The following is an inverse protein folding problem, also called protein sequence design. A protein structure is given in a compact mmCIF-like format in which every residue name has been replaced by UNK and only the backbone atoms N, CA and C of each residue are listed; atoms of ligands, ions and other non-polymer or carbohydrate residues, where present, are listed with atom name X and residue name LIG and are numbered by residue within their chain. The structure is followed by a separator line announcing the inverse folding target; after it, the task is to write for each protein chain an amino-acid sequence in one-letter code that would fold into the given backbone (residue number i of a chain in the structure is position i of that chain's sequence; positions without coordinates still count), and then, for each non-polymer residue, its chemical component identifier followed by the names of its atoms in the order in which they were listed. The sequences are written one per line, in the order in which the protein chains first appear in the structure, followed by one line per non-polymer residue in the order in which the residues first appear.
data_IF_675108421323
#
_entry.id   IF_675108421323
#
_cell.length_a   1.000
_cell.length_b   1.000
_cell.length_c   1.000
_cell.angle_alpha   90.00
_cell.angle_beta   90.00
_cell.angle_gamma   90.00
#
_symmetry.space_group_name_H-M   'P 1'
#
loop_
_entity.id
_entity.type
_entity.pdbx_description
1 polymer ?
#
# COMPACT_ATOMS: atom_id res chain seq x y z
N UNK A 1 -88.79 -50.96 8.35
CA UNK A 1 -87.42 -51.07 8.62
C UNK A 1 -86.66 -50.62 7.24
N UNK A 2 -86.30 -49.52 7.67
CA UNK A 2 -85.39 -48.86 6.24
C UNK A 2 -83.90 -49.52 6.79
N UNK A 3 -82.89 -49.93 5.79
CA UNK A 3 -81.96 -50.31 5.79
C UNK A 3 -80.98 -49.87 5.90
N UNK A 4 -79.92 -49.75 7.07
CA UNK A 4 -78.79 -48.75 7.10
C UNK A 4 -78.10 -49.23 5.97
N UNK A 5 -77.85 -48.34 4.95
CA UNK A 5 -77.33 -48.50 3.76
C UNK A 5 -76.19 -47.28 3.43
N UNK A 6 -75.10 -47.52 3.97
CA UNK A 6 -74.36 -46.35 3.39
C UNK A 6 -74.31 -45.12 3.46
N UNK A 7 -73.53 -44.58 4.54
CA UNK A 7 -73.04 -43.26 5.02
C UNK A 7 -72.18 -42.60 4.73
N UNK A 8 -72.54 -41.59 3.41
CA UNK A 8 -71.33 -41.59 2.08
C UNK A 8 -70.28 -40.60 2.97
N UNK A 9 -70.47 -39.84 4.02
CA UNK A 9 -69.85 -39.20 4.46
C UNK A 9 -68.48 -40.03 5.19
N UNK A 10 -68.73 -41.23 5.77
CA UNK A 10 -67.94 -42.35 6.32
C UNK A 10 -66.79 -43.04 4.94
N UNK A 11 -66.66 -42.18 4.12
CA UNK A 11 -65.37 -42.49 2.89
C UNK A 11 -65.02 -41.07 2.63
N UNK A 12 -65.06 -40.01 3.10
CA UNK A 12 -64.34 -39.25 3.46
C UNK A 12 -62.97 -38.92 3.98
N UNK A 13 -61.79 -39.34 3.20
CA UNK A 13 -60.47 -39.77 3.71
C UNK A 13 -59.85 -38.38 3.90
N UNK A 14 -59.22 -38.58 5.29
CA UNK A 14 -58.80 -36.42 5.48
C UNK A 14 -57.65 -36.16 4.42
N UNK A 15 -58.27 -35.22 4.27
CA UNK A 15 -56.99 -34.34 3.33
C UNK A 15 -55.84 -34.19 3.81
N UNK A 16 -55.07 -34.78 3.41
CA UNK A 16 -53.55 -34.68 3.60
C UNK A 16 -53.01 -33.18 3.21
N UNK A 17 -52.86 -32.05 4.05
CA UNK A 17 -51.93 -30.56 3.41
C UNK A 17 -50.49 -31.28 3.17
N UNK A 18 -50.49 -30.53 2.14
CA UNK A 18 -48.73 -31.21 1.37
C UNK A 18 -48.05 -30.28 2.90
N UNK A 19 -46.83 -31.08 3.33
CA UNK A 19 -46.31 -29.90 3.76
C UNK A 19 -45.35 -28.94 2.96
N UNK A 20 -45.35 -27.86 4.25
CA UNK A 20 -44.77 -26.53 3.50
C UNK A 20 -44.01 -26.58 2.91
N UNK A 21 -43.52 -26.28 1.58
CA UNK A 21 -42.53 -26.06 1.16
C UNK A 21 -41.26 -25.59 1.51
N UNK A 22 -40.45 -26.64 2.29
CA UNK A 22 -39.77 -26.76 2.78
C UNK A 22 -38.27 -26.00 1.83
N UNK A 23 -37.75 -24.67 1.87
CA UNK A 23 -36.80 -23.57 1.54
C UNK A 23 -35.97 -24.46 0.10
N UNK A 24 -36.97 -24.43 -0.35
CA UNK A 24 -36.56 -25.17 -1.92
C UNK A 24 -35.03 -24.18 -2.35
N UNK A 25 -34.18 -25.07 -3.41
CA UNK A 25 -33.01 -24.33 -3.44
C UNK A 25 -33.26 -23.02 -3.80
N UNK A 26 -32.46 -22.23 -3.31
CA UNK A 26 -32.83 -20.84 -4.14
C UNK A 26 -32.45 -20.88 -5.60
N UNK A 27 -33.13 -20.41 -6.49
CA UNK A 27 -33.18 -20.59 -8.03
C UNK A 27 -31.73 -20.18 -8.64
N UNK A 28 -31.21 -21.02 -9.27
CA UNK A 28 -29.69 -20.91 -9.99
C UNK A 28 -29.49 -19.29 -9.86
N UNK A 29 -30.80 -18.49 -10.41
CA UNK A 29 -30.03 -16.97 -10.45
C UNK A 29 -29.25 -16.43 -9.63
N UNK A 30 -29.65 -16.90 -7.79
CA UNK A 30 -28.83 -16.50 -6.90
C UNK A 30 -27.62 -16.79 -6.67
N UNK A 31 -27.15 -17.99 -6.73
CA UNK A 31 -25.62 -17.90 -6.99
C UNK A 31 -25.29 -17.83 -8.43
N UNK A 32 -25.82 -17.34 -9.28
CA UNK A 32 -25.24 -16.20 -9.80
C UNK A 32 -25.33 -14.89 -9.67
N UNK A 33 -25.95 -14.36 -8.56
CA UNK A 33 -26.14 -12.90 -7.96
C UNK A 33 -25.19 -12.96 -7.15
N UNK A 34 -24.65 -14.01 -6.45
CA UNK A 34 -23.81 -13.98 -5.25
C UNK A 34 -22.02 -14.08 -5.66
N UNK A 35 -22.00 -14.86 -7.10
CA UNK A 35 -20.91 -14.88 -8.05
C UNK A 35 -20.74 -13.60 -8.58
N UNK A 36 -21.59 -13.12 -9.03
CA UNK A 36 -21.62 -11.51 -9.81
C UNK A 36 -21.11 -10.53 -8.66
N UNK A 37 -21.90 -10.39 -7.07
CA UNK A 37 -21.42 -9.79 -6.34
C UNK A 37 -20.29 -10.00 -5.61
N UNK A 38 -19.83 -11.48 -5.65
CA UNK A 38 -18.15 -11.57 -5.51
C UNK A 38 -17.54 -11.06 -6.72
N UNK A 39 -17.74 -10.98 -7.70
CA UNK A 39 -16.50 -10.53 -8.62
C UNK A 39 -16.44 -9.04 -9.08
N UNK A 40 -17.61 -8.38 -8.32
CA UNK A 40 -18.11 -6.83 -8.31
C UNK A 40 -16.83 -6.40 -6.93
N UNK A 41 -17.32 -7.24 -5.80
CA UNK A 41 -16.07 -6.73 -4.45
C UNK A 41 -14.73 -7.39 -4.71
N UNK A 42 -14.28 -8.21 -5.50
CA UNK A 42 -13.08 -9.24 -5.64
C UNK A 42 -12.43 -7.85 -6.72
N UNK A 43 -13.25 -7.16 -8.14
CA UNK A 43 -12.64 -6.03 -8.58
C UNK A 43 -12.55 -4.94 -7.90
N UNK A 44 -13.10 -4.45 -7.35
CA UNK A 44 -13.20 -3.68 -6.25
C UNK A 44 -12.24 -3.50 -5.93
N UNK A 45 -11.92 -4.22 -4.78
CA UNK A 45 -10.34 -4.39 -3.55
C UNK A 45 -9.33 -4.74 -5.08
N UNK A 46 -8.86 -5.68 -5.80
CA UNK A 46 -7.61 -5.27 -6.60
C UNK A 46 -8.03 -3.91 -7.31
N UNK A 47 -8.86 -3.13 -7.93
CA UNK A 47 -9.28 -1.82 -7.88
C UNK A 47 -8.62 -0.69 -7.26
N UNK A 48 -8.97 -1.20 -6.02
CA UNK A 48 -8.59 -0.21 -4.98
C UNK A 48 -6.93 -0.47 -4.49
N UNK A 49 -6.40 -1.58 -4.96
CA UNK A 49 -5.42 -1.99 -4.01
C UNK A 49 -4.57 -1.61 -5.19
N UNK A 50 -4.76 -1.47 -6.74
CA UNK A 50 -3.80 -1.28 -7.47
C UNK A 50 -3.93 0.78 -7.32
N UNK A 51 -5.19 1.16 -7.25
CA UNK A 51 -4.48 2.76 -6.85
C UNK A 51 -4.51 3.27 -5.48
N UNK A 52 -4.68 1.76 -4.39
CA UNK A 52 -3.65 2.06 -3.33
C UNK A 52 -2.32 1.90 -2.99
N UNK A 53 -1.88 1.26 -4.27
CA UNK A 53 -0.13 0.67 -4.00
C UNK A 53 0.44 2.35 -3.26
N UNK A 54 0.93 2.57 -2.60
CA UNK A 54 1.66 3.70 -1.80
C UNK A 54 2.67 3.92 -2.93
N UNK A 55 2.37 5.01 -3.22
CA UNK A 55 3.62 5.58 -3.98
C UNK A 55 4.99 5.33 -3.59
N UNK A 56 5.90 5.29 -4.00
CA UNK A 56 6.85 5.17 -3.24
C UNK A 56 7.46 6.36 -2.51
N UNK A 57 6.92 7.34 -3.29
CA UNK A 57 7.18 9.05 -2.88
C UNK A 57 5.94 8.90 -1.33
N UNK A 58 5.50 8.53 -1.18
CA UNK A 58 4.20 8.34 0.72
C UNK A 58 4.82 7.69 1.32
N UNK A 59 5.69 6.68 0.96
CA UNK A 59 6.23 5.71 1.97
C UNK A 59 7.66 6.42 2.55
N UNK A 60 8.36 6.81 1.24
CA UNK A 60 9.49 7.21 1.27
C UNK A 60 9.51 9.04 2.32
N UNK A 61 8.24 9.61 1.76
CA UNK A 61 8.18 10.85 2.63
C UNK A 61 7.65 10.41 4.21
N UNK A 62 7.18 9.63 4.44
CA UNK A 62 6.28 9.26 5.61
C UNK A 62 7.91 8.69 6.47
N UNK A 63 8.77 8.35 6.01
CA UNK A 63 9.86 7.41 6.74
C UNK A 63 10.69 8.96 6.50
N UNK A 64 11.18 9.81 6.02
CA UNK A 64 11.39 10.97 6.14
C UNK A 64 11.44 11.53 7.68
N UNK A 65 9.53 11.86 7.45
CA UNK A 65 8.98 12.72 8.37
C UNK A 65 9.36 12.17 10.04
N UNK A 66 9.28 10.65 9.96
CA UNK A 66 9.54 10.27 10.71
C UNK A 66 11.17 10.60 11.39
N UNK A 67 12.10 10.29 10.60
CA UNK A 67 13.34 10.67 10.55
C UNK A 67 13.30 12.02 11.27
N UNK A 68 12.66 13.04 10.68
CA UNK A 68 13.26 14.38 10.94
C UNK A 68 12.80 15.09 12.73
N UNK A 69 11.34 13.95 13.05
CA UNK A 69 10.53 14.13 14.08
C UNK A 69 11.03 13.17 15.64
N UNK A 70 11.99 12.23 15.57
CA UNK A 70 12.23 10.88 16.45
C UNK A 70 13.38 10.42 16.28
N UNK A 71 14.45 11.06 15.64
CA UNK A 71 15.50 10.70 15.50
C UNK A 71 16.59 11.93 16.66
N UNK A 72 16.86 11.77 17.12
CA UNK A 72 18.09 12.78 17.91
C UNK A 72 19.26 12.81 16.90
N UNK A 73 19.89 14.07 17.62
CA UNK A 73 21.00 14.78 16.58
C UNK A 73 22.25 13.89 15.94
N UNK A 74 22.67 13.01 17.24
CA UNK A 74 23.64 11.85 16.60
C UNK A 74 23.13 11.32 15.91
N UNK A 75 22.09 10.67 15.41
CA UNK A 75 21.65 9.52 14.86
C UNK A 75 20.82 10.12 13.23
N UNK A 76 20.66 11.52 13.20
CA UNK A 76 20.22 11.95 12.25
C UNK A 76 20.93 11.79 11.03
N UNK A 77 21.50 12.13 10.66
CA UNK A 77 22.46 12.27 9.76
C UNK A 77 22.70 10.54 8.90
N UNK A 78 23.00 9.67 10.06
CA UNK A 78 22.98 8.21 9.62
C UNK A 78 21.88 7.64 8.98
N UNK A 79 20.87 7.88 9.67
CA UNK A 79 19.66 8.12 9.35
C UNK A 79 18.81 8.31 8.07
N UNK A 80 19.38 9.71 7.79
CA UNK A 80 19.24 9.96 6.43
C UNK A 80 19.78 9.56 5.34
N UNK A 81 21.12 9.20 5.42
CA UNK A 81 21.77 8.20 4.85
C UNK A 81 21.59 7.49 4.26
N UNK A 82 20.50 6.68 5.65
CA UNK A 82 20.26 4.97 5.33
C UNK A 82 18.92 5.48 4.11
N UNK A 83 18.29 6.06 4.61
CA UNK A 83 16.77 6.58 3.88
C UNK A 83 17.22 7.11 2.31
N UNK A 84 18.14 7.86 2.20
CA UNK A 84 18.40 7.98 0.56
C UNK A 84 19.09 6.73 -0.25
N UNK A 85 19.76 5.71 0.22
CA UNK A 85 20.12 4.65 -0.45
C UNK A 85 19.13 3.32 -0.05
N UNK A 86 18.21 3.43 0.70
CA UNK A 86 16.52 2.58 0.79
C UNK A 86 15.88 3.11 -0.84
N UNK A 87 15.99 4.33 -0.92
CA UNK A 87 15.16 5.31 -1.75
C UNK A 87 15.66 4.99 -2.97
N UNK A 88 16.98 4.84 -3.25
CA UNK A 88 18.05 4.63 -4.64
C UNK A 88 17.33 2.94 -4.97
N UNK A 89 17.79 2.30 -4.27
CA UNK A 89 17.32 0.77 -4.20
C UNK A 89 16.05 0.39 -4.78
N UNK A 90 15.10 0.92 -4.24
CA UNK A 90 13.68 1.00 -4.36
C UNK A 90 13.25 1.18 -5.37
N UNK A 91 13.77 2.48 -6.62
CA UNK A 91 13.31 3.40 -7.50
C UNK A 91 14.57 2.69 -9.03
N UNK A 92 15.40 2.47 -8.53
CA UNK A 92 16.69 2.39 -9.74
C UNK A 92 16.91 0.60 -9.91
N UNK A 93 16.98 -0.14 -8.59
CA UNK A 93 16.96 -1.74 -8.53
C UNK A 93 18.27 -1.72 -8.15
N UNK A 94 18.43 -2.67 -7.95
CA UNK A 94 19.66 -3.82 -6.57
C UNK A 94 21.24 -3.06 -7.08
N UNK A 95 21.05 -2.88 -8.50
CA UNK A 95 22.23 -2.49 -9.33
C UNK A 95 22.98 -1.14 -8.46
N UNK A 96 21.90 -0.06 -8.11
CA UNK A 96 22.57 0.79 -7.39
C UNK A 96 23.15 1.19 -6.25
N UNK A 97 22.91 -0.18 -5.64
CA UNK A 97 22.96 -0.65 -4.08
C UNK A 97 24.69 -0.56 -4.40
N UNK A 98 25.60 -0.38 -5.13
CA UNK A 98 26.80 -0.82 -5.46
C UNK A 98 27.56 0.25 -5.94
N UNK A 99 27.09 1.64 -6.09
CA UNK A 99 27.30 2.58 -6.67
C UNK A 99 27.88 3.05 -4.93
N UNK A 100 29.18 3.86 -5.53
CA UNK A 100 29.91 4.71 -4.40
C UNK A 100 30.12 5.87 -4.92
N UNK A 101 30.56 7.08 -4.16
CA UNK A 101 31.64 8.46 -4.70
C UNK A 101 30.90 9.01 -5.42
N UNK A 102 31.60 9.31 -6.70
CA UNK A 102 31.04 10.52 -7.76
C UNK A 102 29.93 9.49 -8.65
N UNK A 103 30.15 7.81 -8.89
CA UNK A 103 29.21 7.97 -9.46
C UNK A 103 27.66 7.36 -8.90
N UNK A 104 27.62 7.48 -7.81
CA UNK A 104 26.61 7.32 -6.60
C UNK A 104 25.72 9.58 -6.97
N UNK A 105 26.77 10.32 -6.49
CA UNK A 105 26.49 11.48 -6.73
C UNK A 105 25.21 11.62 -8.38
N UNK A 106 26.72 11.26 -9.27
CA UNK A 106 26.08 11.37 -10.62
C UNK A 106 24.41 10.97 -10.48
N UNK A 107 24.25 9.50 -10.03
CA UNK A 107 22.86 9.07 -10.09
C UNK A 107 21.60 9.45 -9.08
N UNK A 108 22.17 10.32 -8.26
CA UNK A 108 21.24 11.50 -7.38
C UNK A 108 21.30 12.24 -8.50
N UNK A 109 21.45 12.92 -8.94
CA UNK A 109 21.27 14.38 -9.66
C UNK A 109 20.87 13.75 -10.76
N UNK A 110 20.70 12.66 -11.40
CA UNK A 110 19.83 12.47 -13.06
C UNK A 110 18.81 12.02 -12.29
N UNK A 111 18.48 11.82 -10.69
CA UNK A 111 17.15 11.45 -10.34
C UNK A 111 16.02 12.75 -10.23
N UNK A 112 16.87 14.24 -9.70
CA UNK A 112 16.07 15.54 -9.36
C UNK A 112 17.58 16.00 -9.84
N UNK A 113 16.75 16.54 -11.08
CA UNK A 113 18.05 17.76 -12.00
C UNK A 113 17.62 19.16 -11.35
N UNK A 114 16.33 18.87 -10.89
CA UNK A 114 16.21 20.79 -10.43
C UNK A 114 16.89 20.71 -8.64
N UNK A 115 17.09 19.38 -8.44
CA UNK A 115 17.66 19.75 -6.70
C UNK A 115 18.88 19.90 -6.40
N UNK A 116 19.25 20.73 -5.69
CA UNK A 116 20.69 21.10 -5.49
C UNK A 116 21.54 19.42 -4.74
N UNK A 117 21.50 18.47 -5.07
CA UNK A 117 21.82 17.59 -4.03
C UNK A 117 23.41 17.13 -3.51
N UNK A 118 24.26 17.90 -4.45
CA UNK A 118 25.52 17.71 -3.83
C UNK A 118 25.81 18.60 -3.02
N UNK A 119 25.81 19.40 -2.61
CA UNK A 119 26.12 19.47 -0.74
C UNK A 119 25.15 18.87 0.30
N UNK A 120 24.28 18.11 0.28
CA UNK A 120 23.30 16.99 1.37
C UNK A 120 24.29 15.77 1.15
N UNK A 121 24.92 15.34 -0.31
CA UNK A 121 25.49 14.46 -0.64
C UNK A 121 26.99 14.72 0.25
N UNK A 122 27.74 15.94 -0.01
CA UNK A 122 29.45 15.97 1.00
C UNK A 122 28.96 15.93 2.47
N UNK A 123 28.18 16.62 3.01
CA UNK A 123 27.37 16.39 3.88
C UNK A 123 27.65 14.97 4.83
N UNK A 124 26.52 14.40 4.12
CA UNK A 124 26.16 12.95 4.94
C UNK A 124 27.24 11.78 4.71
N UNK A 125 27.99 11.93 3.36
CA UNK A 125 28.68 10.92 2.64
C UNK A 125 30.34 11.40 2.68
N UNK A 126 30.90 12.63 2.66
CA UNK A 126 32.18 12.79 2.18
C UNK A 126 32.58 13.31 4.32
N UNK A 127 31.84 14.49 5.03
CA UNK A 127 32.19 14.94 5.62
C UNK A 127 32.38 14.25 7.06
N UNK A 128 31.74 12.97 6.61
CA UNK A 128 31.61 12.18 7.67
C UNK A 128 32.94 11.33 8.34
N UNK A 129 33.46 11.39 7.13
CA UNK A 129 34.76 10.87 7.27
C UNK A 129 36.39 11.60 7.83
N UNK A 130 35.93 12.79 7.93
CA UNK A 130 36.62 13.85 8.19
C UNK A 130 36.69 14.61 9.78
N UNK A 131 37.79 14.55 10.22
CA UNK A 131 38.10 15.20 11.70
C UNK A 131 37.60 16.65 11.88
N UNK A 132 37.62 17.39 10.54
CA UNK A 132 37.46 18.96 10.18
C UNK A 132 36.22 19.09 9.49
N UNK A 133 35.07 19.21 10.40
CA UNK A 133 33.97 19.45 9.95
C UNK A 133 33.60 20.44 9.26
N UNK A 134 33.40 21.03 8.03
CA UNK A 134 33.37 22.03 7.35
C UNK A 134 31.69 22.72 7.43
N UNK A 135 31.58 24.05 7.00
CA UNK A 135 30.52 24.49 7.45
C UNK A 135 29.31 23.49 7.75
N UNK A 136 28.44 23.43 8.56
CA UNK A 136 27.67 22.20 8.64
C UNK A 136 26.45 23.02 7.78
N UNK A 137 25.59 21.82 7.20
CA UNK A 137 23.99 22.66 6.47
C UNK A 137 23.41 22.48 7.58
N UNK A 138 22.43 23.66 7.96
CA UNK A 138 21.43 23.53 8.80
C UNK A 138 20.27 22.15 8.62
N UNK A 139 19.90 21.89 9.79
CA UNK A 139 18.94 20.38 9.71
C UNK A 139 18.15 20.84 9.04
N UNK A 140 17.23 22.28 8.73
CA UNK A 140 16.08 22.27 8.41
C UNK A 140 16.16 22.36 6.86
N UNK A 141 17.79 23.03 6.20
CA UNK A 141 17.82 23.18 4.97
C UNK A 141 18.00 21.36 4.21
N UNK A 142 18.46 20.80 5.06
CA UNK A 142 19.25 19.59 4.92
C UNK A 142 17.44 18.78 4.41
N UNK A 143 17.12 19.09 5.31
CA UNK A 143 15.53 18.09 5.12
C UNK A 143 14.53 18.92 3.66
N UNK A 144 14.70 20.17 3.53
CA UNK A 144 14.21 20.40 3.12
C UNK A 144 14.30 20.03 1.26
N UNK A 145 15.76 20.04 1.17
CA UNK A 145 16.24 19.23 -0.07
C UNK A 145 16.35 17.89 -0.17
N UNK A 146 15.99 17.23 0.89
CA UNK A 146 15.83 15.51 0.78
C UNK A 146 14.21 15.87 0.61
N UNK A 147 13.29 16.42 0.99
CA UNK A 147 11.49 16.36 0.62
C UNK A 147 11.45 17.17 -0.82
N UNK A 148 12.47 17.95 -1.06
CA UNK A 148 12.67 18.34 -2.81
C UNK A 148 12.97 17.63 -3.73
N UNK A 149 14.05 16.62 -3.38
CA UNK A 149 14.52 15.38 -3.86
C UNK A 149 13.82 14.20 -3.50
N UNK A 150 13.10 14.21 -3.17
CA UNK A 150 12.26 12.95 -2.49
C UNK A 150 10.60 13.12 -3.47
N UNK A 151 10.10 14.40 -3.59
CA UNK A 151 8.87 14.78 -4.90
C UNK A 151 9.42 14.63 -6.24
N UNK A 152 10.93 14.92 -6.31
CA UNK A 152 10.88 15.13 -7.94
C UNK A 152 11.58 13.67 -8.54
N UNK A 153 12.23 12.95 -7.48
CA UNK A 153 12.69 11.63 -7.87
C UNK A 153 11.62 10.47 -7.94
N UNK A 154 10.58 10.23 -6.96
CA UNK A 154 10.13 9.30 -6.74
C UNK A 154 8.55 9.53 -6.67
N UNK A 155 8.24 10.63 -7.64
CA UNK A 155 7.09 10.61 -8.37
C UNK A 155 6.28 10.58 -9.91
#
# INVERSE_FOLDING_TARGET
MNPAGNDPLAQLRDVHLPPDPGWWPPAIGWWLAALACLMVIAGAVLLIRWLRRPTLFRDARRELDRIASQVDDAGFEPALAAWFRRCMVVRDGPQTAGLTGAAWLNQLERSAPDTPIQPVWEQLFVQRYQPAHGPLTDRETLLATCHQWCREALR
#
